data_IF_458200819604
#
_entry.id   IF_458200819604
#
_cell.length_a   1.000
_cell.length_b   1.000
_cell.length_c   1.000
_cell.angle_alpha   90.00
_cell.angle_beta   90.00
_cell.angle_gamma   90.00
#
_symmetry.space_group_name_H-M   'P 1'
#
loop_
_entity.id
_entity.type
_entity.pdbx_description
1 polymer ?
#
# COMPACT_ATOMS: atom_id res chain seq x y z
N UNK A 1 60.66 -29.92 -9.46
CA UNK A 1 60.04 -29.80 -8.65
C UNK A 1 59.79 -28.01 -8.86
N UNK A 2 60.83 -27.38 -9.54
CA UNK A 2 60.75 -26.20 -9.73
C UNK A 2 59.69 -25.42 -11.62
N UNK A 3 59.78 -27.25 -12.07
CA UNK A 3 58.66 -26.81 -13.23
C UNK A 3 57.08 -26.72 -12.82
N UNK A 4 56.94 -27.34 -11.81
CA UNK A 4 55.71 -27.34 -11.09
C UNK A 4 55.46 -26.01 -10.83
N UNK A 5 56.27 -25.56 -9.73
CA UNK A 5 55.81 -24.42 -8.99
C UNK A 5 56.03 -23.55 -10.41
N UNK A 6 56.68 -23.27 -10.95
CA UNK A 6 56.16 -22.00 -11.96
C UNK A 6 54.90 -22.32 -13.10
N UNK A 7 54.68 -23.55 -13.37
CA UNK A 7 53.81 -23.46 -13.92
C UNK A 7 51.88 -23.48 -13.07
N UNK A 8 52.37 -23.72 -11.79
CA UNK A 8 51.04 -23.47 -10.39
C UNK A 8 51.52 -21.44 -11.07
N UNK A 9 52.31 -21.08 -11.15
CA UNK A 9 52.33 -19.46 -10.72
C UNK A 9 51.97 -18.76 -12.08
N UNK A 10 51.97 -19.37 -13.52
CA UNK A 10 51.60 -19.11 -14.53
C UNK A 10 49.93 -19.49 -14.54
N UNK A 11 49.48 -20.64 -13.86
CA UNK A 11 48.02 -20.35 -14.23
C UNK A 11 47.81 -19.54 -13.25
N UNK A 12 47.95 -19.42 -12.16
CA UNK A 12 47.33 -18.62 -10.94
C UNK A 12 47.75 -17.22 -11.49
N UNK A 13 48.32 -16.56 -12.16
CA UNK A 13 48.49 -15.26 -12.85
C UNK A 13 47.48 -15.09 -13.93
N UNK A 14 47.55 -16.43 -15.03
CA UNK A 14 46.43 -16.55 -15.57
C UNK A 14 45.02 -16.44 -14.63
N UNK A 15 44.52 -17.10 -14.28
CA UNK A 15 43.16 -17.28 -13.14
C UNK A 15 43.03 -15.79 -12.91
N UNK A 16 43.99 -15.36 -12.35
CA UNK A 16 43.68 -14.08 -11.43
C UNK A 16 43.50 -12.49 -12.93
N UNK A 17 43.94 -12.80 -13.74
CA UNK A 17 44.30 -11.88 -14.99
C UNK A 17 42.53 -12.23 -15.65
N UNK A 18 42.52 -13.48 -15.92
CA UNK A 18 40.76 -13.44 -16.55
C UNK A 18 39.72 -13.35 -15.37
N UNK A 19 39.95 -13.86 -14.06
CA UNK A 19 39.02 -12.98 -12.96
C UNK A 19 38.85 -11.63 -13.27
N UNK A 20 39.61 -10.67 -13.09
CA UNK A 20 40.18 -9.24 -13.15
C UNK A 20 39.29 -9.03 -14.67
N UNK A 21 39.58 -9.40 -15.71
CA UNK A 21 38.93 -8.65 -16.92
C UNK A 21 37.51 -9.41 -16.84
N UNK A 22 37.29 -10.19 -16.43
CA UNK A 22 36.16 -10.88 -16.46
C UNK A 22 34.98 -9.91 -15.49
N UNK A 23 35.43 -9.18 -14.37
CA UNK A 23 34.79 -8.82 -13.52
C UNK A 23 34.71 -7.20 -14.31
N UNK A 24 35.46 -6.64 -15.01
CA UNK A 24 35.48 -5.51 -15.22
C UNK A 24 34.45 -5.29 -16.43
N UNK A 25 34.94 -6.20 -17.84
CA UNK A 25 34.02 -6.36 -18.25
C UNK A 25 32.47 -6.56 -17.98
N UNK A 26 32.27 -7.77 -17.07
CA UNK A 26 30.95 -7.53 -16.25
C UNK A 26 30.35 -6.55 -16.07
N UNK A 27 31.26 -5.90 -15.14
CA UNK A 27 30.66 -4.44 -14.56
C UNK A 27 30.43 -3.85 -15.60
N UNK A 28 31.46 -3.81 -16.62
CA UNK A 28 30.94 -2.73 -17.79
C UNK A 28 29.94 -2.83 -18.34
N UNK A 29 29.06 -3.75 -18.88
CA UNK A 29 28.37 -4.55 -19.58
C UNK A 29 27.21 -4.11 -18.90
N UNK A 30 27.13 -4.56 -17.67
CA UNK A 30 26.17 -4.48 -16.15
C UNK A 30 25.62 -2.75 -16.46
N UNK A 31 26.92 -2.11 -15.89
CA UNK A 31 25.94 -0.55 -16.45
C UNK A 31 25.84 0.45 -17.35
N UNK A 32 26.72 -0.25 -18.18
CA UNK A 32 26.15 0.22 -19.75
C UNK A 32 24.65 -0.20 -19.87
N UNK A 33 23.53 -1.18 -19.66
CA UNK A 33 22.76 -1.72 -20.13
C UNK A 33 21.90 -1.18 -19.11
N UNK A 34 22.40 -0.34 -18.07
CA UNK A 34 21.36 0.03 -16.57
C UNK A 34 22.04 1.25 -16.53
N UNK A 35 22.37 2.15 -16.90
CA UNK A 35 22.80 3.35 -17.18
C UNK A 35 21.15 4.42 -17.31
N UNK A 36 20.42 4.26 -17.55
CA UNK A 36 19.27 5.01 -17.91
C UNK A 36 18.02 4.72 -16.51
N UNK A 37 18.44 4.08 -15.73
CA UNK A 37 17.64 3.61 -14.22
C UNK A 37 17.89 3.91 -13.04
N UNK A 38 19.19 3.95 -12.97
CA UNK A 38 19.78 3.85 -11.60
C UNK A 38 19.84 5.10 -11.59
N UNK A 39 20.27 6.28 -12.18
CA UNK A 39 20.07 7.84 -11.63
C UNK A 39 18.67 8.08 -11.11
N UNK A 40 17.59 7.48 -11.77
CA UNK A 40 16.81 8.02 -10.89
C UNK A 40 16.03 7.84 -9.83
N UNK A 41 16.58 6.33 -9.48
CA UNK A 41 16.11 5.79 -8.11
C UNK A 41 17.40 6.62 -7.21
N UNK A 42 18.34 7.13 -7.06
CA UNK A 42 19.16 7.78 -6.52
C UNK A 42 18.78 9.08 -5.51
N UNK A 43 18.20 9.96 -7.10
CA UNK A 43 17.13 10.96 -7.07
C UNK A 43 15.84 10.61 -5.78
N UNK A 44 15.58 9.54 -7.02
CA UNK A 44 14.01 9.56 -6.00
C UNK A 44 14.16 9.16 -4.48
N UNK A 45 15.61 8.54 -4.03
CA UNK A 45 15.60 8.01 -2.67
C UNK A 45 15.74 9.26 -1.88
N UNK A 46 16.84 10.25 -2.52
CA UNK A 46 17.56 11.62 -1.75
C UNK A 46 16.33 12.57 -1.77
N UNK A 47 15.18 12.70 -2.40
CA UNK A 47 13.98 13.18 -2.69
C UNK A 47 13.13 12.52 -1.20
N UNK A 48 12.85 11.62 -1.43
CA UNK A 48 12.04 10.95 -0.34
C UNK A 48 12.60 11.31 1.16
N UNK A 49 14.07 10.96 1.19
CA UNK A 49 14.61 11.28 2.47
C UNK A 49 14.13 12.95 3.11
N UNK A 50 14.53 14.10 2.18
CA UNK A 50 14.11 15.14 2.35
C UNK A 50 12.70 15.65 2.95
N UNK A 51 11.79 14.94 1.43
CA UNK A 51 10.28 15.28 1.91
C UNK A 51 9.68 14.23 3.31
N UNK A 52 10.19 13.52 3.36
CA UNK A 52 10.23 12.60 5.19
C UNK A 52 9.89 13.24 6.15
N UNK A 53 10.74 14.80 6.58
CA UNK A 53 10.71 15.61 7.81
C UNK A 53 10.18 16.83 6.84
N UNK A 54 9.20 16.88 5.93
CA UNK A 54 8.30 17.43 5.73
C UNK A 54 6.73 17.00 5.63
N UNK A 55 6.59 15.78 5.77
CA UNK A 55 5.64 15.31 5.49
C UNK A 55 4.89 15.82 7.08
N UNK A 56 3.23 15.99 6.83
CA UNK A 56 2.46 15.70 8.17
C UNK A 56 2.80 14.58 9.25
N UNK A 57 2.44 14.99 10.70
CA UNK A 57 2.91 14.45 11.43
C UNK A 57 1.20 13.65 11.65
N UNK A 58 1.14 12.27 12.06
CA UNK A 58 0.02 11.49 12.25
C UNK A 58 0.09 10.00 11.92
N UNK A 59 -0.56 9.34 12.58
CA UNK A 59 -0.60 8.05 12.37
C UNK A 59 -2.00 7.63 11.14
N UNK A 60 -1.03 7.52 9.56
CA UNK A 60 -1.71 7.58 8.64
C UNK A 60 -1.07 6.50 7.52
N UNK A 61 -1.86 6.17 6.39
CA UNK A 61 -0.75 5.62 5.13
C UNK A 61 -0.84 6.49 4.13
N UNK A 62 -0.09 6.26 3.48
CA UNK A 62 0.42 6.43 2.09
C UNK A 62 -0.36 5.44 0.98
N UNK A 63 -0.29 6.04 -0.23
CA UNK A 63 -0.24 5.68 -1.25
C UNK A 63 0.57 5.99 -2.45
N UNK A 64 1.02 5.30 -3.46
CA UNK A 64 2.07 5.92 -4.69
C UNK A 64 1.50 5.31 -5.52
N UNK A 65 1.79 6.18 -6.99
CA UNK A 65 1.51 6.01 -8.03
C UNK A 65 2.44 6.18 -9.17
N UNK A 66 3.35 5.31 -9.71
CA UNK A 66 4.48 5.27 -10.63
C UNK A 66 5.23 5.80 -9.88
N UNK A 67 5.54 5.17 -8.99
CA UNK A 67 6.84 5.90 -7.93
C UNK A 67 7.79 4.62 -7.96
N UNK A 68 8.69 4.77 -7.05
CA UNK A 68 9.48 3.55 -6.36
C UNK A 68 8.81 2.23 -5.71
N UNK A 69 8.60 1.38 -5.89
CA UNK A 69 7.49 0.41 -5.19
C UNK A 69 7.66 0.15 -3.62
N UNK A 70 9.04 0.82 -2.80
CA UNK A 70 9.49 0.71 -1.39
C UNK A 70 9.27 2.40 -0.74
N UNK A 71 9.35 3.14 -1.90
CA UNK A 71 9.11 4.20 -1.28
C UNK A 71 8.25 4.61 0.17
N UNK A 72 7.54 4.18 0.49
CA UNK A 72 6.78 3.88 2.05
C UNK A 72 8.25 3.89 3.18
N UNK A 73 9.06 2.70 2.73
CA UNK A 73 9.91 2.15 3.58
C UNK A 73 10.97 3.43 3.97
N UNK A 74 11.38 4.30 2.60
CA UNK A 74 12.39 5.67 2.91
C UNK A 74 11.28 6.59 3.42
N UNK A 75 9.88 7.18 3.73
CA UNK A 75 9.46 7.64 4.30
C UNK A 75 9.15 7.50 5.60
N UNK A 76 9.44 6.56 6.06
CA UNK A 76 9.45 5.86 7.69
C UNK A 76 7.36 5.96 7.67
N UNK A 77 6.76 5.66 6.49
CA UNK A 77 4.92 5.41 6.81
C UNK A 77 4.64 4.05 5.86
N UNK A 78 3.69 3.27 6.30
CA UNK A 78 2.93 2.44 5.58
C UNK A 78 1.99 2.74 4.97
N UNK A 79 2.72 2.24 3.63
CA UNK A 79 2.13 1.94 2.10
C UNK A 79 0.93 1.27 1.57
N UNK A 80 0.18 1.09 1.09
CA UNK A 80 -0.54 0.01 0.16
C UNK A 80 0.00 -0.64 -0.75
N UNK A 81 1.18 0.07 -1.29
CA UNK A 81 2.07 -0.35 -2.43
C UNK A 81 3.61 -1.01 -1.85
N UNK A 82 3.84 -1.98 -1.96
CA UNK A 82 5.27 -2.84 -1.48
C UNK A 82 5.44 -4.04 -2.19
N UNK A 83 6.67 -4.05 -2.40
CA UNK A 83 7.70 -4.92 -2.87
C UNK A 83 8.21 -5.39 -2.25
N UNK A 84 8.11 -6.88 -1.88
CA UNK A 84 9.40 -7.72 -0.71
C UNK A 84 8.56 -9.55 -0.85
N UNK A 85 9.28 -10.26 -0.75
CA UNK A 85 9.26 -11.93 -0.93
C UNK A 85 8.76 -12.50 0.19
N UNK A 86 8.39 -11.59 1.65
CA UNK A 86 8.24 -12.09 2.65
C UNK A 86 6.99 -10.90 2.82
N UNK A 87 5.84 -11.85 2.91
CA UNK A 87 4.28 -10.89 3.43
C UNK A 87 3.92 -12.54 4.83
N UNK A 88 3.42 -11.44 5.40
CA UNK A 88 2.39 -11.66 6.70
C UNK A 88 1.19 -12.44 5.79
N UNK A 89 1.07 -13.67 6.46
CA UNK A 89 -0.28 -14.52 5.79
C UNK A 89 -1.69 -13.80 5.68
N UNK A 90 -2.14 -12.87 6.79
CA UNK A 90 -3.04 -12.09 6.39
C UNK A 90 -3.10 -11.18 5.47
N UNK A 91 -2.20 -10.35 4.68
CA UNK A 91 -1.92 -10.12 3.85
C UNK A 91 -2.20 -10.71 2.81
N UNK A 92 -1.79 -11.98 2.05
CA UNK A 92 -1.83 -13.00 1.04
C UNK A 92 -3.18 -13.64 1.49
N UNK A 93 -4.44 -13.24 2.56
CA UNK A 93 -5.35 -13.27 2.16
C UNK A 93 -6.33 -12.41 1.47
N UNK A 94 -6.35 -11.09 2.18
CA UNK A 94 -6.50 -10.09 2.14
C UNK A 94 -6.64 -9.51 0.91
N UNK A 95 -5.59 -9.32 0.53
CA UNK A 95 -5.28 -8.37 -0.71
C UNK A 95 -6.43 -9.53 -1.78
N UNK A 96 -5.99 -10.65 -2.16
CA UNK A 96 -6.84 -11.58 -3.35
C UNK A 96 -8.43 -11.49 -2.89
N UNK A 97 -8.71 -11.75 -1.77
CA UNK A 97 -10.36 -11.29 -1.43
C UNK A 97 -11.24 -9.88 -2.04
N UNK A 98 -10.14 -9.05 -2.12
CA UNK A 98 -10.25 -7.77 -2.72
C UNK A 98 -10.12 -8.12 -4.05
N UNK A 99 -9.60 -8.71 -4.68
CA UNK A 99 -9.37 -8.73 -6.27
C UNK A 99 -7.92 -8.11 -6.52
N UNK A 100 -6.99 -7.77 -5.25
CA UNK A 100 -5.71 -7.21 -5.30
C UNK A 100 -4.73 -8.22 -5.80
N UNK A 101 -4.33 -8.33 -7.07
CA UNK A 101 -2.85 -9.52 -7.40
C UNK A 101 -2.14 -8.91 -6.03
N UNK A 102 -1.51 -10.14 -5.33
CA UNK A 102 -0.24 -10.31 -4.52
C UNK A 102 0.23 -11.80 -4.24
N UNK A 103 1.53 -11.54 -5.12
CA UNK A 103 2.53 -12.16 -4.88
C UNK A 103 3.53 -11.64 -4.13
N UNK A 104 4.96 -11.38 -4.81
CA UNK A 104 6.00 -10.01 -4.54
C UNK A 104 5.72 -8.53 -4.25
N UNK A 105 4.69 -8.26 -4.93
CA UNK A 105 4.52 -7.07 -5.06
C UNK A 105 2.70 -6.76 -4.55
N UNK A 106 2.59 -5.81 -4.33
CA UNK A 106 0.88 -5.46 -4.13
C UNK A 106 1.10 -4.17 -4.90
N UNK A 107 -0.14 -3.91 -5.36
CA UNK A 107 -0.22 -2.90 -6.12
C UNK A 107 -1.79 -2.26 -6.66
N UNK A 108 -2.26 -2.05 -5.42
CA UNK A 108 -3.82 -2.15 -5.83
C UNK A 108 -3.61 -1.24 -7.04
N UNK A 109 -5.22 -1.36 -7.94
CA UNK A 109 -5.66 -0.03 -8.95
C UNK A 109 -5.99 1.30 -7.93
N UNK A 110 -6.01 2.38 -8.79
CA UNK A 110 -6.84 3.56 -8.74
C UNK A 110 -8.63 3.22 -8.34
N UNK A 111 -8.96 2.98 -9.23
CA UNK A 111 -10.44 2.22 -9.39
C UNK A 111 -10.79 1.21 -8.32
N UNK A 112 -9.76 0.63 -7.59
CA UNK A 112 -10.24 -0.02 -6.35
C UNK A 112 -10.59 1.32 -5.03
N UNK A 113 -11.12 2.18 -5.24
CA UNK A 113 -10.99 3.66 -4.23
C UNK A 113 -11.26 2.90 -2.83
N UNK A 114 -11.98 2.26 -2.32
CA UNK A 114 -12.73 2.10 -1.37
C UNK A 114 -11.35 1.34 -0.61
N UNK A 115 -10.63 0.81 -0.98
CA UNK A 115 -9.46 0.40 -0.37
C UNK A 115 -8.54 1.58 0.28
N UNK A 116 -8.58 2.53 -0.33
CA UNK A 116 -7.58 3.67 0.25
C UNK A 116 -8.24 4.56 1.76
N UNK A 117 -10.23 4.67 1.72
CA UNK A 117 -10.56 4.81 2.68
C UNK A 117 -10.35 3.79 4.09
N UNK A 118 -10.87 2.19 3.16
CA UNK A 118 -10.95 1.68 4.40
C UNK A 118 -9.67 1.12 5.37
N UNK A 119 -8.18 1.65 4.34
CA UNK A 119 -7.03 1.46 4.98
C UNK A 119 -6.08 2.70 5.39
N UNK A 120 -7.22 3.55 5.40
CA UNK A 120 -6.88 4.76 6.06
C UNK A 120 -5.65 5.73 5.32
N UNK A 121 -5.61 5.67 4.01
CA UNK A 121 -4.77 6.03 3.29
C UNK A 121 -5.32 8.03 3.54
N UNK A 122 -4.50 8.24 3.84
CA UNK A 122 -3.84 9.77 3.76
C UNK A 122 -3.71 10.49 2.43
N UNK A 123 -2.59 10.22 2.27
CA UNK A 123 -1.83 10.76 0.89
C UNK A 123 -1.31 10.27 -0.03
N UNK A 124 -1.96 10.35 -1.19
CA UNK A 124 -0.77 9.88 -2.65
C UNK A 124 -0.12 10.22 -2.76
N UNK A 125 1.49 9.79 -3.19
CA UNK A 125 2.11 10.74 -3.92
C UNK A 125 2.53 10.40 -5.04
N UNK A 126 2.99 10.84 -6.48
CA UNK A 126 3.64 10.34 -7.28
C UNK A 126 4.34 12.15 -8.42
N UNK A 127 4.80 11.50 -9.48
CA UNK A 127 5.84 12.78 -9.91
C UNK A 127 5.60 13.44 -10.94
N UNK A 128 6.13 14.40 -10.95
CA UNK A 128 5.92 15.32 -12.39
C UNK A 128 5.64 14.61 -13.59
N UNK A 129 5.84 13.75 -13.80
CA UNK A 129 6.07 12.96 -15.20
C UNK A 129 5.03 12.07 -15.17
N UNK A 130 4.49 11.65 -13.74
CA UNK A 130 2.87 10.50 -13.95
C UNK A 130 1.55 11.68 -13.51
N UNK A 131 2.28 12.81 -12.88
CA UNK A 131 0.69 13.56 -12.87
C UNK A 131 -0.24 13.44 -13.96
N UNK A 132 -0.03 13.78 -15.41
CA UNK A 132 -1.34 13.56 -16.15
C UNK A 132 -2.00 11.84 -16.12
N UNK A 133 -1.37 11.40 -16.26
CA UNK A 133 -2.05 9.92 -16.27
C UNK A 133 -2.64 9.70 -14.97
N UNK A 134 -2.26 10.08 -13.76
CA UNK A 134 -2.69 10.12 -12.79
C UNK A 134 -4.03 10.82 -12.72
N UNK A 135 -4.40 11.91 -12.94
CA UNK A 135 -5.50 12.97 -13.17
C UNK A 135 -6.49 12.23 -14.16
N UNK A 136 -5.95 11.09 -15.06
CA UNK A 136 -7.16 10.57 -16.03
C UNK A 136 -7.38 8.87 -15.79
N UNK A 137 -6.77 8.46 -14.20
CA UNK A 137 -6.80 7.16 -13.54
C UNK A 137 -7.37 7.51 -12.26
N UNK A 138 -7.28 8.44 -11.92
CA UNK A 138 -7.91 8.49 -10.38
C UNK A 138 -9.99 9.60 -10.47
N UNK A 139 -10.13 9.07 -9.25
CA UNK A 139 -11.14 9.22 -9.02
C UNK A 139 -11.23 10.82 -8.47
N UNK A 140 -12.56 11.13 -8.28
CA UNK A 140 -13.12 12.93 -7.72
C UNK A 140 -12.47 13.05 -6.44
N UNK A 141 -12.06 12.05 -5.62
CA UNK A 141 -11.65 12.28 -4.62
C UNK A 141 -10.20 12.34 -3.70
N UNK A 142 -9.52 13.18 -5.00
CA UNK A 142 -7.92 13.71 -4.72
C UNK A 142 -7.99 14.78 -4.94
N UNK A 143 -7.30 15.75 -4.25
CA UNK A 143 -7.60 17.45 -4.25
C UNK A 143 -5.47 17.02 -4.08
N UNK A 144 -5.11 18.52 -4.81
CA UNK A 144 -3.63 18.49 -4.69
C UNK A 144 -3.51 19.32 -3.14
N UNK A 145 -2.77 18.78 -2.82
CA UNK A 145 -1.75 19.01 -1.38
C UNK A 145 -0.96 19.80 -1.40
N UNK A 146 0.37 19.19 -1.83
CA UNK A 146 1.52 20.40 -2.41
C UNK A 146 2.30 19.63 -3.12
N UNK A 147 3.46 19.90 -3.67
CA UNK A 147 4.38 19.25 -4.26
C UNK A 147 6.08 19.80 -3.62
N UNK A 148 6.45 18.46 -2.85
CA UNK A 148 7.73 18.70 -1.73
C UNK A 148 8.99 17.80 -2.63
N UNK A 149 10.04 18.25 -2.52
CA UNK A 149 10.88 17.38 -3.13
C UNK A 149 10.89 16.51 -4.08
N UNK A 150 10.04 17.14 -5.24
CA UNK A 150 10.29 16.08 -6.62
C UNK A 150 8.90 15.67 -6.51
N UNK A 151 8.47 15.59 -5.07
CA UNK A 151 7.03 14.31 -5.31
C UNK A 151 5.60 15.42 -5.16
N UNK A 152 4.79 14.62 -5.97
CA UNK A 152 3.73 15.97 -6.04
C UNK A 152 2.64 15.04 -5.00
N UNK A 153 2.03 15.28 -3.69
CA UNK A 153 1.05 15.01 -2.65
C UNK A 153 -0.05 15.50 -3.30
N UNK A 154 -1.23 14.44 -2.85
CA UNK A 154 -2.63 14.34 -3.36
C UNK A 154 -3.49 13.93 -2.08
N UNK A 155 -4.22 14.93 -0.99
CA UNK A 155 -4.98 14.20 -0.06
C UNK A 155 -6.26 13.83 -0.44
N UNK A 156 -6.41 12.55 0.65
CA UNK A 156 -7.53 11.98 0.05
C UNK A 156 -8.94 12.84 0.61
N UNK A 157 -9.78 12.79 -0.12
CA UNK A 157 -11.02 13.63 0.65
C UNK A 157 -11.72 12.49 1.16
N UNK A 158 -11.75 11.54 0.81
CA UNK A 158 -12.48 10.12 1.82
C UNK A 158 -11.54 9.36 2.53
N UNK A 159 -10.68 10.14 2.89
CA UNK A 159 -9.66 9.34 4.02
C UNK A 159 -11.01 9.19 5.71
N UNK A 160 -10.43 7.80 6.21
CA UNK A 160 -11.08 7.51 7.67
C UNK A 160 -9.72 7.43 7.74
N UNK A 161 -9.86 8.20 9.67
CA UNK A 161 -8.55 7.32 10.53
C UNK A 161 -8.45 5.93 10.70
N UNK A 162 -7.45 5.53 11.50
CA UNK A 162 -7.21 4.41 11.95
C UNK A 162 -8.24 4.37 12.97
N UNK A 163 -9.37 3.13 13.29
CA UNK A 163 -10.36 2.69 14.19
C UNK A 163 -11.54 3.35 14.17
N UNK A 164 -12.31 2.46 13.44
CA UNK A 164 -13.49 2.72 13.18
C UNK A 164 -14.47 1.96 13.78
N UNK A 165 -15.65 2.67 14.63
CA UNK A 165 -17.31 1.19 14.78
C UNK A 165 -17.80 0.93 13.73
N UNK A 166 -18.55 -0.27 13.58
CA UNK A 166 -19.54 -0.70 13.10
C UNK A 166 -21.01 -0.77 13.57
N UNK A 167 -22.00 -0.43 12.66
CA UNK A 167 -23.29 -0.44 13.19
C UNK A 167 -23.94 -1.80 12.23
N UNK A 168 -23.51 -2.01 11.49
CA UNK A 168 -24.07 -2.78 10.31
C UNK A 168 -23.06 -4.13 10.68
N UNK A 169 -23.60 -5.39 10.03
CA UNK A 169 -22.71 -6.61 9.68
C UNK A 169 -23.69 -7.30 8.30
N UNK A 170 -22.55 -7.92 7.82
CA UNK A 170 -22.73 -9.17 6.42
C UNK A 170 -22.34 -10.48 6.98
N UNK A 171 -22.78 -11.13 6.54
CA UNK A 171 -22.08 -12.95 6.46
C UNK A 171 -21.37 -12.77 5.44
N UNK A 172 -20.42 -13.89 5.61
CA UNK A 172 -19.50 -14.14 4.60
C UNK A 172 -20.31 -14.82 3.55
N UNK A 173 -20.97 -15.46 3.15
CA UNK A 173 -21.71 -15.94 2.19
C UNK A 173 -22.50 -14.80 1.32
N UNK A 174 -22.49 -13.85 2.33
CA UNK A 174 -23.04 -12.43 1.18
C UNK A 174 -22.50 -11.48 0.85
N UNK A 175 -20.45 -11.41 1.74
CA UNK A 175 -19.54 -10.82 1.11
C UNK A 175 -19.35 -11.34 -0.27
N UNK A 176 -19.18 -12.68 -0.59
CA UNK A 176 -18.93 -13.58 -1.18
C UNK A 176 -19.43 -13.81 -2.64
N UNK A 177 -20.72 -13.39 -2.00
CA UNK A 177 -21.59 -13.17 -3.41
C UNK A 177 -21.30 -12.06 -4.49
N UNK A 178 -20.71 -10.65 -3.20
CA UNK A 178 -19.97 -9.69 -3.81
C UNK A 178 -19.65 -9.99 -5.00
N UNK A 179 -19.63 -9.05 -6.04
CA UNK A 179 -18.16 -8.87 -7.44
C UNK A 179 -16.92 -8.21 -6.72
N UNK A 180 -16.04 -9.26 -6.76
CA UNK A 180 -14.75 -9.00 -6.18
C UNK A 180 -14.32 -7.55 -5.90
N UNK A 181 -13.93 -6.78 -7.16
CA UNK A 181 -13.57 -5.29 -6.87
C UNK A 181 -14.32 -4.42 -6.40
N UNK A 182 -15.80 -4.96 -5.97
CA UNK A 182 -16.43 -3.86 -5.05
C UNK A 182 -16.42 -4.43 -3.54
N UNK A 183 -15.83 -5.19 -3.53
CA UNK A 183 -16.24 -6.03 -1.97
C UNK A 183 -15.49 -4.81 -1.03
N UNK A 184 -14.56 -3.70 -1.69
CA UNK A 184 -13.70 -2.83 -0.45
C UNK A 184 -14.69 -1.87 -0.15
N UNK A 185 -15.68 -1.91 -1.06
CA UNK A 185 -17.07 -0.70 -0.58
C UNK A 185 -18.25 -1.30 0.53
N UNK A 186 -18.24 -2.53 0.56
CA UNK A 186 -18.92 -3.51 1.68
C UNK A 186 -18.55 -2.97 2.71
N UNK A 187 -17.08 -3.26 2.79
CA UNK A 187 -15.92 -3.66 4.03
C UNK A 187 -16.01 -2.11 5.30
N UNK A 188 -16.26 -0.95 3.93
CA UNK A 188 -16.94 0.16 4.53
C UNK A 188 -18.08 0.56 5.38
N UNK A 189 -18.88 -0.46 4.82
CA UNK A 189 -20.33 0.20 5.40
C UNK A 189 -20.41 -0.81 6.32
N UNK A 190 -20.19 -2.23 6.51
CA UNK A 190 -20.29 -3.22 7.58
C UNK A 190 -19.27 -4.19 7.69
N UNK A 191 -19.35 -4.90 9.05
CA UNK A 191 -18.12 -5.90 9.40
C UNK A 191 -18.85 -7.22 8.93
N UNK A 192 -17.96 -7.91 8.24
CA UNK A 192 -18.50 -9.44 8.06
C UNK A 192 -17.66 -10.51 8.90
N UNK A 193 -19.30 -11.04 9.48
CA UNK A 193 -19.02 -12.20 10.35
C UNK A 193 -19.42 -13.52 9.62
N UNK A 194 -19.07 -14.50 10.54
CA UNK A 194 -19.36 -16.37 10.11
C UNK A 194 -20.72 -16.39 10.50
N UNK A 195 -20.84 -17.14 10.04
CA UNK A 195 -22.53 -17.78 10.33
C UNK A 195 -22.54 -17.98 11.74
N UNK A 196 -21.70 -18.21 12.48
CA UNK A 196 -21.05 -18.87 13.87
C UNK A 196 -21.25 -17.41 14.64
N UNK A 197 -20.06 -16.49 14.25
CA UNK A 197 -19.84 -14.80 14.59
C UNK A 197 -21.49 -14.21 14.84
N UNK A 198 -22.35 -14.55 13.74
CA UNK A 198 -23.43 -13.46 13.33
C UNK A 198 -24.45 -13.77 14.34
N UNK A 199 -24.42 -15.45 15.03
CA UNK A 199 -25.07 -15.45 16.15
C UNK A 199 -24.79 -15.17 17.41
N UNK A 200 -23.59 -15.08 17.53
CA UNK A 200 -22.74 -14.65 18.90
C UNK A 200 -22.67 -13.26 18.94
N UNK A 201 -22.81 -12.43 17.96
CA UNK A 201 -22.27 -10.95 18.11
C UNK A 201 -23.21 -9.78 17.21
N UNK A 202 -24.48 -10.91 16.82
CA UNK A 202 -25.45 -10.25 15.67
C UNK A 202 -26.69 -9.20 16.89
N UNK A 203 -26.40 -9.34 17.92
CA UNK A 203 -27.56 -8.82 19.03
C UNK A 203 -26.58 -7.55 19.34
N UNK A 204 -25.58 -7.08 18.74
CA UNK A 204 -25.07 -5.71 19.46
C UNK A 204 -24.92 -4.92 17.69
N UNK A 205 -25.21 -5.58 16.65
CA UNK A 205 -24.74 -5.38 15.26
C UNK A 205 -26.18 -5.30 14.33
N UNK A 206 -26.72 -4.20 13.59
CA UNK A 206 -27.83 -4.48 12.60
C UNK A 206 -27.90 -5.52 11.17
N UNK A 207 -28.22 -6.45 11.36
CA UNK A 207 -28.28 -6.64 9.77
C UNK A 207 -27.84 -6.01 8.47
N UNK A 208 -26.92 -5.64 7.26
CA UNK A 208 -26.96 -4.90 6.47
C UNK A 208 -28.10 -5.00 5.78
N UNK A 209 -29.25 -4.35 5.35
CA UNK A 209 -30.49 -4.77 4.37
C UNK A 209 -30.03 -4.81 3.03
N UNK A 210 -30.48 -6.09 2.44
CA UNK A 210 -30.31 -6.15 1.02
C UNK A 210 -30.33 -5.11 -0.01
N UNK A 211 -30.92 -4.20 -0.27
CA UNK A 211 -30.75 -3.16 -0.77
C UNK A 211 -29.54 -2.08 -0.60
N UNK A 212 -29.25 -2.42 0.46
CA UNK A 212 -27.51 -1.77 0.86
C UNK A 212 -26.63 -2.77 0.52
N UNK A 213 -26.72 -3.52 0.14
CA UNK A 213 -25.65 -4.22 -0.68
C UNK A 213 -25.24 -4.30 -2.00
N UNK A 214 -26.31 -3.89 -2.05
CA UNK A 214 -26.49 -3.46 -4.08
C UNK A 214 -25.57 -2.25 -4.16
N UNK A 215 -26.03 -1.42 -3.56
CA UNK A 215 -25.45 0.10 -3.67
C UNK A 215 -24.11 0.11 -3.65
N UNK A 216 -23.15 -0.19 -4.58
CA UNK A 216 -22.08 0.02 -4.52
C UNK A 216 -21.19 1.21 -5.27
N UNK A 217 -22.08 2.50 -5.57
CA UNK A 217 -21.75 3.35 -6.04
C UNK A 217 -20.34 4.27 -5.02
N UNK A 218 -19.88 5.46 -5.80
CA UNK A 218 -18.77 6.03 -5.49
C UNK A 218 -19.55 6.72 -4.58
N UNK A 219 -20.85 7.51 -4.45
CA UNK A 219 -21.68 8.40 -4.33
C UNK A 219 -21.76 7.84 -2.79
N UNK A 220 -22.26 6.38 -3.00
CA UNK A 220 -22.66 5.98 -1.47
C UNK A 220 -21.17 5.51 -0.71
N UNK A 221 -20.35 5.89 -1.43
CA UNK A 221 -18.86 5.14 -0.59
C UNK A 221 -18.38 6.79 0.22
N UNK A 222 -18.66 7.66 -0.42
CA UNK A 222 -18.26 9.02 0.09
C UNK A 222 -19.09 9.57 1.42
N UNK A 223 -20.56 8.58 1.26
CA UNK A 223 -21.31 8.96 2.71
C UNK A 223 -20.79 7.82 3.55
N UNK A 224 -20.04 6.20 3.24
CA UNK A 224 -19.78 5.47 4.15
C UNK A 224 -18.73 5.58 4.96
N UNK A 225 -17.46 6.66 3.85
CA UNK A 225 -16.42 7.71 4.79
C UNK A 225 -17.28 8.61 5.54
N UNK A 226 -18.13 9.13 5.44
CA UNK A 226 -18.41 10.66 6.50
C UNK A 226 -19.29 9.77 7.79
N UNK A 227 -19.65 8.55 7.40
CA UNK A 227 -20.05 7.84 8.49
C UNK A 227 -18.80 7.29 9.47
N UNK A 228 -17.78 6.45 8.81
CA UNK A 228 -16.90 5.77 9.38
C UNK A 228 -16.17 7.08 10.06
N UNK A 229 -16.05 8.12 9.39
CA UNK A 229 -14.88 9.10 10.08
C UNK A 229 -15.80 9.64 11.63
N UNK A 230 -17.40 9.40 11.37
CA UNK A 230 -18.23 9.80 12.57
C UNK A 230 -18.18 9.22 13.55
N UNK A 231 -17.93 8.26 13.34
CA UNK A 231 -17.62 6.83 14.13
C UNK A 231 -16.20 6.56 14.65
N UNK A 232 -15.17 7.54 14.77
CA UNK A 232 -13.89 7.20 14.59
C UNK A 232 -13.33 7.14 15.65
N UNK A 233 -12.63 6.33 16.36
CA UNK A 233 -11.92 6.37 17.88
C UNK A 233 -11.24 8.06 18.19
N UNK A 234 -11.43 8.52 19.43
CA UNK A 234 -11.37 9.38 19.71
C UNK A 234 -9.44 9.30 19.85
N UNK A 235 -9.24 8.50 20.36
CA UNK A 235 -7.54 8.05 19.96
C UNK A 235 -7.27 6.72 19.29
N UNK A 236 -6.43 6.53 18.91
CA UNK A 236 -5.55 5.60 18.06
C UNK A 236 -4.62 5.55 18.14
N UNK A 237 -3.77 4.57 18.67
CA UNK A 237 -2.18 4.76 18.77
C UNK A 237 -1.72 3.64 18.70
N UNK A 238 -0.91 3.24 17.53
CA UNK A 238 0.01 2.06 17.35
C UNK A 238 1.48 1.77 18.02
N UNK A 239 1.64 0.76 18.65
CA UNK A 239 2.69 0.18 19.42
C UNK A 239 3.40 -0.92 18.53
N UNK A 240 4.73 -0.98 19.25
CA UNK A 240 5.30 -2.45 18.65
C UNK A 240 4.65 -3.71 19.18
N UNK A 241 3.80 -3.90 20.42
CA UNK A 241 2.92 -4.74 20.90
C UNK A 241 1.71 -4.49 20.85
N UNK A 242 1.27 -3.83 19.90
CA UNK A 242 -0.43 -4.12 19.05
C UNK A 242 -0.96 -2.63 19.10
N UNK A 243 -2.01 -2.38 19.47
CA UNK A 243 -2.79 -0.55 19.51
C UNK A 243 -3.73 -0.21 21.00
N UNK A 244 -4.19 0.60 21.16
CA UNK A 244 -4.68 1.66 22.10
C UNK A 244 -5.67 2.36 21.49
N UNK A 245 -6.89 2.15 21.74
CA UNK A 245 -7.53 3.26 20.91
C UNK A 245 -9.10 3.10 21.96
N UNK A 246 -9.07 4.30 21.82
CA UNK A 246 -10.64 4.66 22.32
C UNK A 246 -11.64 5.24 22.02
N UNK A 247 -13.18 4.21 21.87
CA UNK A 247 -14.18 4.52 21.01
C UNK A 247 -15.11 5.16 22.19
N UNK A 248 -16.30 5.84 21.45
CA UNK A 248 -17.28 6.53 22.61
C UNK A 248 -18.42 5.61 21.52
N UNK A 249 -19.64 4.46 21.92
CA UNK A 249 -20.36 4.17 21.86
C UNK A 249 -22.24 4.59 22.52
N UNK A 250 -22.68 5.18 21.47
CA UNK A 250 -23.86 5.58 21.50
C UNK A 250 -25.00 4.31 21.63
N UNK A 251 -25.48 3.84 22.73
CA UNK A 251 -26.41 2.99 22.82
C UNK A 251 -27.37 3.24 23.19
#
# INVERSE_FOLDING_TARGET
WQQRRVFARRLLAGVLAFSCLFGIVHIGIGKFGQWNTDSDLVEQYINALALKEDLPEGDWRIDTYKTHDNLGLWLDKSCLQYFGSTAAPSILSFYPALGVKRDVRSQPELSNYALRGLLSVRYLLTTLAHQKQFHAEADEGWAYYDTLDGYILYENQNYVPMGFTYDYYLTETQYEDTVTPTRSNLLMRALVLTEEDAVAYGQYLTPLPTAELNDLTYTRYTQDCADRRASACATFEMTSAGFHAEATLDR
#
